data_IF_506765910277
#
_entry.id   IF_506765910277
#
_cell.length_a   1.000
_cell.length_b   1.000
_cell.length_c   1.000
_cell.angle_alpha   90.00
_cell.angle_beta   90.00
_cell.angle_gamma   90.00
#
_symmetry.space_group_name_H-M   'P 1'
#
loop_
_entity.id
_entity.type
_entity.pdbx_description
1 polymer ?
#
# COMPACT_ATOMS: atom_id res chain seq x y z
N UNK A 1 23.02 16.58 2.14
CA UNK A 1 21.56 16.55 2.92
C UNK A 1 21.12 15.85 2.45
N UNK A 2 19.84 14.56 3.19
CA UNK A 2 19.60 13.19 2.39
C UNK A 2 18.25 13.77 3.59
N UNK A 3 17.36 13.93 2.81
CA UNK A 3 16.09 14.10 3.22
C UNK A 3 14.93 12.86 2.82
N UNK A 4 15.34 12.03 3.96
CA UNK A 4 14.34 10.90 3.96
C UNK A 4 13.26 11.70 4.92
N UNK A 5 12.54 12.05 4.81
CA UNK A 5 11.12 12.64 5.78
C UNK A 5 10.11 11.68 5.35
N UNK A 6 9.26 11.54 6.22
CA UNK A 6 7.44 10.94 6.58
C UNK A 6 7.80 9.46 5.97
N UNK A 7 8.25 8.96 6.97
CA UNK A 7 7.88 7.35 7.34
C UNK A 7 6.45 7.25 7.67
N UNK A 8 5.82 6.55 6.46
CA UNK A 8 4.76 5.73 7.34
C UNK A 8 4.42 4.63 6.28
N UNK A 9 5.16 3.37 7.19
CA UNK A 9 5.50 2.03 6.60
C UNK A 9 4.31 0.90 7.67
N UNK A 10 3.38 0.34 7.02
CA UNK A 10 2.35 -0.64 8.08
C UNK A 10 2.42 -1.52 6.88
N UNK A 11 3.68 -2.42 6.64
CA UNK A 11 4.02 -3.44 6.04
C UNK A 11 3.47 -5.01 6.79
N UNK A 12 3.18 -5.96 6.27
CA UNK A 12 3.17 -7.16 6.37
C UNK A 12 2.19 -8.01 5.38
N UNK A 13 3.24 -8.49 5.00
CA UNK A 13 2.96 -9.49 3.61
C UNK A 13 3.42 -11.31 4.24
N UNK A 14 2.35 -12.43 4.26
CA UNK A 14 3.24 -13.50 4.81
C UNK A 14 3.12 -14.13 3.24
N UNK A 15 4.41 -14.40 2.84
CA UNK A 15 5.20 -15.06 2.16
C UNK A 15 6.54 -15.05 1.52
N UNK A 16 7.24 -15.65 2.09
CA UNK A 16 8.89 -15.75 2.34
C UNK A 16 9.51 -14.30 1.51
N UNK A 17 9.89 -13.50 2.29
CA UNK A 17 10.82 -12.43 2.07
C UNK A 17 12.08 -12.92 2.10
N UNK A 18 12.76 -13.36 1.14
CA UNK A 18 14.29 -13.82 1.14
C UNK A 18 14.35 -12.14 1.27
N UNK A 19 15.25 -11.91 2.60
CA UNK A 19 15.93 -10.72 2.45
C UNK A 19 17.13 -10.57 2.35
N UNK A 20 17.19 -9.82 1.30
CA UNK A 20 18.74 -9.02 0.75
C UNK A 20 19.22 -8.92 1.65
N UNK A 21 20.91 -9.83 2.12
CA UNK A 21 21.75 -9.60 3.39
C UNK A 21 22.68 -8.09 3.53
N UNK A 22 22.26 -7.32 2.66
CA UNK A 22 23.45 -5.74 2.39
C UNK A 22 23.01 -5.20 4.07
N UNK A 23 23.18 -5.19 4.59
CA UNK A 23 22.73 -4.35 6.27
C UNK A 23 23.35 -5.39 7.46
N UNK A 24 24.52 -5.55 7.59
CA UNK A 24 25.42 -6.58 8.70
C UNK A 24 25.03 -5.75 10.31
N UNK A 25 24.29 -4.60 10.61
CA UNK A 25 24.08 -3.66 11.90
C UNK A 25 22.72 -3.42 12.23
N UNK A 26 21.78 -3.61 11.52
CA UNK A 26 20.33 -3.42 11.79
C UNK A 26 19.43 -4.28 11.83
N UNK A 27 19.78 -6.08 11.93
CA UNK A 27 18.98 -7.02 11.89
C UNK A 27 18.40 -6.87 13.01
N UNK A 28 17.90 -6.16 14.21
CA UNK A 28 16.94 -6.41 15.41
C UNK A 28 16.32 -5.54 14.96
N UNK A 29 16.55 -4.45 14.71
CA UNK A 29 15.56 -3.08 14.62
C UNK A 29 14.69 -3.46 13.75
N UNK A 30 15.28 -4.34 12.29
CA UNK A 30 14.07 -4.32 11.66
C UNK A 30 13.44 -5.40 11.88
N UNK A 31 13.79 -6.63 12.63
CA UNK A 31 12.62 -7.33 13.28
C UNK A 31 11.64 -6.87 14.52
N UNK A 32 12.36 -6.07 15.22
CA UNK A 32 11.60 -5.29 16.14
C UNK A 32 10.01 -4.60 15.84
N UNK A 33 10.77 -3.62 14.29
CA UNK A 33 9.77 -2.77 13.56
C UNK A 33 8.47 -3.72 12.61
N UNK A 34 9.25 -5.14 12.45
CA UNK A 34 7.79 -5.78 11.69
C UNK A 34 7.20 -6.63 12.73
N UNK A 35 7.19 -6.88 13.80
CA UNK A 35 6.57 -7.06 14.81
C UNK A 35 5.79 -6.52 15.34
N UNK A 36 6.12 -4.86 15.67
CA UNK A 36 5.37 -3.92 15.89
C UNK A 36 3.95 -3.69 14.81
N UNK A 37 4.36 -3.66 13.27
CA UNK A 37 3.76 -3.50 12.64
C UNK A 37 2.54 -4.64 12.17
N UNK A 38 3.37 -5.51 12.51
CA UNK A 38 2.41 -6.88 12.65
C UNK A 38 1.01 -7.25 13.39
N UNK A 39 1.93 -6.48 14.52
CA UNK A 39 0.41 -6.41 15.80
C UNK A 39 -0.41 -5.05 15.32
N UNK A 40 -0.42 -4.07 14.70
CA UNK A 40 -1.04 -2.82 14.37
C UNK A 40 -2.04 -3.50 13.18
N UNK A 41 -1.59 -4.71 12.63
CA UNK A 41 -2.25 -4.74 11.37
C UNK A 41 -3.71 -5.79 11.75
N UNK A 42 -4.82 -5.91 11.16
CA UNK A 42 -5.71 -6.32 11.11
C UNK A 42 -5.54 -8.56 10.18
N UNK A 43 -6.27 -9.13 11.17
CA UNK A 43 -5.85 -10.68 11.25
C UNK A 43 -6.34 -10.78 10.53
N UNK A 44 -6.06 -10.55 8.76
CA UNK A 44 -7.33 -10.94 7.85
C UNK A 44 -6.20 -11.10 6.42
N UNK A 45 -6.69 -11.97 5.48
CA UNK A 45 -6.09 -11.95 4.09
C UNK A 45 -5.59 -10.46 3.73
N UNK A 46 -4.80 -10.09 3.07
CA UNK A 46 -4.75 -9.45 2.05
C UNK A 46 -4.02 -9.43 0.79
N UNK A 47 -4.39 -8.37 -0.11
CA UNK A 47 -4.17 -8.36 -1.65
C UNK A 47 -2.78 -7.26 -1.84
N UNK A 48 -1.99 -7.59 -2.62
CA UNK A 48 -0.85 -6.22 -3.02
C UNK A 48 -1.47 -5.76 -4.63
N UNK A 49 -1.69 -4.27 -4.31
CA UNK A 49 -1.78 -3.64 -5.55
C UNK A 49 -1.29 -2.58 -6.20
N UNK A 50 -0.68 -2.96 -7.40
CA UNK A 50 0.56 -1.94 -7.68
C UNK A 50 0.14 -0.65 -8.61
N UNK A 51 -0.26 0.74 -8.45
CA UNK A 51 -0.25 1.81 -9.22
C UNK A 51 1.03 2.47 -10.07
N UNK A 52 0.82 2.68 -11.17
CA UNK A 52 1.98 3.30 -11.95
C UNK A 52 1.47 4.41 -12.27
N UNK A 53 2.50 5.20 -12.22
CA UNK A 53 2.26 6.85 -12.82
C UNK A 53 2.43 6.39 -14.01
N UNK A 54 1.87 7.70 -15.20
CA UNK A 54 1.99 7.75 -16.62
C UNK A 54 3.18 7.56 -16.56
N UNK A 55 4.77 7.57 -17.58
CA UNK A 55 5.78 7.68 -17.90
C UNK A 55 5.60 9.52 -18.34
N UNK A 56 4.41 9.75 -19.37
CA UNK A 56 4.35 11.42 -19.57
C UNK A 56 4.43 12.57 -18.05
N UNK A 57 3.90 11.85 -17.43
CA UNK A 57 3.62 12.42 -16.32
C UNK A 57 5.39 12.27 -15.35
N UNK A 58 5.84 12.33 -15.87
CA UNK A 58 7.43 11.78 -14.71
C UNK A 58 8.32 13.23 -15.00
N UNK A 59 7.87 14.17 -15.76
CA UNK A 59 8.37 15.45 -16.13
C UNK A 59 8.03 16.65 -14.98
N UNK A 60 6.39 16.67 -14.95
CA UNK A 60 5.63 17.04 -14.09
C UNK A 60 6.21 16.81 -12.27
N UNK A 61 6.17 15.11 -12.31
CA UNK A 61 6.55 14.28 -10.86
C UNK A 61 8.40 14.49 -10.59
N UNK A 62 9.56 15.02 -11.31
CA UNK A 62 9.97 15.75 -11.02
C UNK A 62 10.04 17.46 -10.62
N UNK A 63 9.65 18.03 -10.92
CA UNK A 63 9.73 19.78 -10.78
C UNK A 63 8.67 20.09 -9.58
N UNK A 64 7.24 18.61 -9.42
CA UNK A 64 6.26 18.63 -8.01
C UNK A 64 6.56 17.50 -7.42
N UNK A 65 7.21 17.29 -7.01
CA UNK A 65 7.33 15.13 -6.23
C UNK A 65 6.00 15.78 -5.41
N UNK A 66 6.22 16.51 -4.47
CA UNK A 66 5.32 16.44 -3.22
C UNK A 66 3.74 16.32 -4.21
N UNK A 67 3.46 17.16 -4.83
CA UNK A 67 2.01 17.80 -5.08
C UNK A 67 1.68 15.98 -5.74
N UNK A 68 2.58 15.55 -6.93
CA UNK A 68 2.42 14.88 -7.72
C UNK A 68 2.36 13.29 -6.61
N UNK A 69 3.38 13.34 -5.78
CA UNK A 69 2.93 11.60 -5.31
C UNK A 69 2.23 11.83 -4.37
N UNK A 70 1.55 12.81 -3.32
CA UNK A 70 0.16 13.00 -2.39
C UNK A 70 -0.97 12.41 -3.39
N UNK A 71 -1.11 13.41 -4.81
CA UNK A 71 -2.37 12.66 -5.62
C UNK A 71 -2.19 11.55 -6.09
N UNK A 72 -0.69 10.79 -6.53
CA UNK A 72 -1.37 9.24 -7.08
C UNK A 72 -1.55 8.63 -5.74
N UNK A 73 -0.75 8.61 -4.61
CA UNK A 73 -1.53 7.84 -3.13
C UNK A 73 -3.27 8.19 -2.96
N UNK A 74 -3.39 9.54 -3.10
CA UNK A 74 -5.04 9.47 -3.12
C UNK A 74 -5.63 9.26 -3.66
N UNK A 75 -5.11 9.51 -5.03
CA UNK A 75 -5.86 8.56 -6.16
C UNK A 75 -6.33 6.70 -6.41
N UNK A 76 -5.25 6.31 -5.88
CA UNK A 76 -5.01 5.00 -5.45
C UNK A 76 -6.12 4.23 -4.22
N UNK A 77 -5.88 5.40 -3.07
CA UNK A 77 -6.71 5.27 -2.00
C UNK A 77 -8.74 5.55 -2.48
N UNK A 78 -8.60 6.06 -3.06
CA UNK A 78 -9.99 6.72 -4.01
C UNK A 78 -10.74 5.54 -5.03
N UNK A 79 -9.64 5.17 -5.88
CA UNK A 79 -10.25 4.22 -6.59
C UNK A 79 -10.48 2.36 -5.84
N UNK A 80 -9.73 2.65 -4.52
CA UNK A 80 -9.79 0.85 -4.20
C UNK A 80 -10.77 1.63 -2.78
N UNK A 81 -11.40 2.03 -2.34
CA UNK A 81 -12.40 2.68 -1.45
C UNK A 81 -13.89 2.87 -2.54
N UNK A 82 -13.80 3.73 -3.59
CA UNK A 82 -14.71 3.39 -4.57
C UNK A 82 -14.89 1.93 -4.95
N UNK A 83 -14.08 1.19 -5.31
CA UNK A 83 -14.09 -0.14 -5.73
C UNK A 83 -14.58 -1.00 -4.94
N UNK A 84 -14.73 -1.07 -3.21
CA UNK A 84 -14.85 -2.08 -2.15
C UNK A 84 -16.55 -0.69 -1.57
N UNK A 85 -16.26 0.24 -1.55
CA UNK A 85 -17.63 0.58 -1.53
C UNK A 85 -18.96 0.07 -2.27
N UNK A 86 -18.83 -0.38 -3.79
CA UNK A 86 -19.69 -1.01 -4.44
C UNK A 86 -20.17 -2.41 -4.06
N UNK A 87 -21.35 -2.56 -3.19
CA UNK A 87 -22.04 -4.07 -2.97
C UNK A 87 -21.51 -5.07 -3.82
N UNK A 88 -21.92 -4.78 -4.99
CA UNK A 88 -21.35 -6.31 -6.06
C UNK A 88 -19.81 -6.50 -5.80
N UNK A 89 -18.80 -5.91 -5.02
CA UNK A 89 -17.85 -6.15 -4.97
C UNK A 89 -17.56 -6.75 -3.27
N UNK A 90 -17.77 -6.08 -2.18
CA UNK A 90 -17.35 -6.08 -1.27
C UNK A 90 -19.04 -5.25 -0.36
N UNK A 91 -19.15 -4.20 -0.42
CA UNK A 91 -20.21 -3.55 0.07
C UNK A 91 -19.29 -2.79 1.23
N UNK A 92 -17.86 -2.43 1.75
CA UNK A 92 -17.88 -2.38 3.18
C UNK A 92 -16.63 -1.25 3.07
N UNK A 93 -15.84 -0.49 3.70
CA UNK A 93 -14.62 0.05 3.88
C UNK A 93 -13.45 -1.00 3.82
N UNK A 94 -12.23 -1.11 3.13
CA UNK A 94 -11.23 -1.79 3.17
C UNK A 94 -9.97 -0.76 4.35
N UNK A 95 -9.51 -1.83 4.72
CA UNK A 95 -8.54 -0.56 5.06
C UNK A 95 -6.83 -0.97 4.21
N UNK A 96 -6.30 0.31 3.81
CA UNK A 96 -5.25 0.14 2.85
C UNK A 96 -3.71 0.73 3.41
N UNK A 97 -2.68 -0.10 3.46
CA UNK A 97 -1.23 0.67 2.96
C UNK A 97 -0.65 1.05 1.98
N UNK A 98 -0.02 1.65 1.93
CA UNK A 98 0.65 2.27 0.76
C UNK A 98 2.27 2.93 0.89
N UNK A 99 3.29 2.10 -0.36
CA UNK A 99 4.59 2.85 -0.20
C UNK A 99 4.79 3.04 -1.59
N UNK A 100 5.21 4.01 -1.38
CA UNK A 100 5.86 5.02 -2.96
C UNK A 100 6.78 4.78 -3.08
N UNK A 101 7.39 4.12 -4.02
CA UNK A 101 8.71 3.52 -4.87
C UNK A 101 8.63 4.88 -6.42
N UNK A 102 9.95 5.21 -6.16
CA UNK A 102 10.05 5.98 -7.81
C UNK A 102 11.22 5.73 -8.32
N UNK A 103 11.58 4.22 -8.65
CA UNK A 103 13.08 3.72 -9.35
C UNK A 103 12.41 2.02 -9.31
N UNK A 104 12.36 1.94 -10.80
CA UNK A 104 12.60 0.84 -11.64
C UNK A 104 13.64 -0.34 -11.02
N UNK A 105 13.42 -1.75 -11.05
CA UNK A 105 14.80 -2.09 -11.36
C UNK A 105 15.77 -2.05 -11.56
N UNK A 106 15.55 -1.44 -13.04
CA UNK A 106 16.61 -1.16 -14.14
C UNK A 106 17.31 0.22 -13.45
N UNK A 107 17.08 0.77 -12.39
CA UNK A 107 17.02 2.33 -11.90
C UNK A 107 16.61 3.47 -12.82
N UNK A 108 15.83 3.52 -13.31
CA UNK A 108 15.06 4.45 -14.29
C UNK A 108 14.14 5.15 -13.53
N UNK A 109 13.81 6.43 -13.37
CA UNK A 109 12.74 6.77 -12.77
C UNK A 109 11.19 6.61 -13.01
N UNK A 110 10.86 5.68 -11.98
CA UNK A 110 9.63 4.84 -12.54
C UNK A 110 8.29 5.21 -10.76
N UNK A 111 7.70 5.93 -11.47
CA UNK A 111 7.10 6.56 -10.08
C UNK A 111 5.49 4.82 -9.96
N UNK A 112 5.57 5.10 -9.11
CA UNK A 112 4.34 3.34 -8.81
C UNK A 112 4.35 3.04 -7.13
N UNK A 113 3.38 2.81 -6.55
CA UNK A 113 2.95 2.76 -4.96
C UNK A 113 2.38 1.43 -5.38
N UNK A 114 3.13 0.77 -4.13
CA UNK A 114 2.53 -0.43 -3.79
C UNK A 114 1.49 -0.60 -2.69
N UNK A 115 0.60 -0.70 -2.93
CA UNK A 115 -0.91 -0.94 -1.95
C UNK A 115 -1.23 -2.33 -1.21
N UNK A 116 -0.99 -2.49 0.28
CA UNK A 116 -1.13 -3.41 0.70
C UNK A 116 -2.78 -3.45 1.25
N UNK A 117 -3.91 -3.86 0.48
CA UNK A 117 -5.01 -3.66 1.07
C UNK A 117 -5.58 -4.89 2.03
N UNK A 118 -6.71 -4.73 2.61
CA UNK A 118 -7.58 -5.88 3.19
C UNK A 118 -8.70 -6.56 2.45
N UNK A 119 -8.38 -7.54 2.20
CA UNK A 119 -9.17 -8.95 1.59
C UNK A 119 -10.60 -8.62 2.20
N UNK A 120 -11.45 -7.60 1.81
CA UNK A 120 -12.80 -7.26 2.74
C UNK A 120 -12.50 -5.91 3.67
N UNK A 121 -13.75 -5.39 4.06
CA UNK A 121 -13.81 -4.65 4.54
C UNK A 121 -15.13 -3.90 5.13
N UNK A 122 -15.19 -2.83 6.27
CA UNK A 122 -16.35 -3.02 7.36
C UNK A 122 -17.15 -2.20 6.88
N UNK A 123 -18.70 -2.46 7.02
CA UNK A 123 -19.49 -2.12 6.66
C UNK A 123 -19.66 -0.56 7.49
N UNK A 124 -20.67 0.09 6.82
CA UNK A 124 -21.35 1.62 7.51
C UNK A 124 -22.36 1.16 8.46
N UNK A 125 -22.24 1.81 9.29
CA UNK A 125 -23.36 1.84 10.18
C UNK A 125 -22.92 1.55 11.83
N UNK A 126 -24.23 2.19 12.44
CA UNK A 126 -23.80 1.90 13.78
C UNK A 126 -23.16 0.79 15.18
N UNK A 127 -22.99 -0.41 13.82
CA UNK A 127 -22.69 -1.28 14.35
C UNK A 127 -21.75 -2.26 12.93
N UNK A 128 -20.31 -1.59 12.93
CA UNK A 128 -19.62 -2.29 11.52
C UNK A 128 -19.57 -3.79 11.99
N UNK A 129 -19.50 -4.78 10.53
CA UNK A 129 -19.76 -6.08 10.01
C UNK A 129 -18.82 -5.68 9.29
N UNK A 130 -17.71 -6.77 9.14
CA UNK A 130 -16.49 -7.54 8.59
C UNK A 130 -17.25 -8.10 7.15
N UNK A 131 -17.42 -7.27 5.99
CA UNK A 131 -17.86 -7.83 4.69
C UNK A 131 -16.68 -8.58 3.81
N UNK A 132 -16.80 -9.66 3.57
CA UNK A 132 -15.90 -10.33 2.35
C UNK A 132 -16.36 -10.13 1.13
N UNK A 133 -15.56 -10.33 -0.01
CA UNK A 133 -15.73 -9.70 -1.12
C UNK A 133 -16.51 -11.10 -2.03
N UNK A 134 -17.71 -10.50 -2.77
CA UNK A 134 -18.61 -11.51 -2.88
C UNK A 134 -18.21 -12.40 -4.46
N UNK A 135 -17.19 -11.45 -5.10
CA UNK A 135 -16.93 -11.99 -6.33
C UNK A 135 -15.39 -12.58 -6.43
N UNK A 136 -15.31 -13.98 -6.31
CA UNK A 136 -13.74 -14.31 -6.15
C UNK A 136 -13.09 -14.83 -6.93
N UNK A 137 -13.04 -14.45 -8.37
CA UNK A 137 -12.00 -14.27 -9.58
C UNK A 137 -12.12 -12.94 -10.24
N UNK A 138 -12.23 -12.06 -9.83
CA UNK A 138 -12.49 -10.08 -9.96
C UNK A 138 -11.82 -8.98 -9.59
N UNK A 139 -10.84 -9.58 -8.28
CA UNK A 139 -9.97 -8.43 -7.86
C UNK A 139 -8.46 -9.01 -8.24
#
# INVERSE_FOLDING_TARGET
MCAINTFLVATANAHSVRASSVCSGRTGLRRELSRTLACRMLQVPYCHITFTLPHQLNGLARWYPAVIYNLLLRSCWKTIAQLCSDEDNVGGKPGMTAVLHTWGSDLKYHVHAHCLVTFGGLSEGSKPEWKWPRRKHKL
#
